data_IF_346801837168
#
_entry.id   IF_346801837168
#
_cell.length_a   1.000
_cell.length_b   1.000
_cell.length_c   1.000
_cell.angle_alpha   90.00
_cell.angle_beta   90.00
_cell.angle_gamma   90.00
#
_symmetry.space_group_name_H-M   'P 1'
#
loop_
_entity.id
_entity.type
_entity.pdbx_description
1 polymer ?
#
# COMPACT_ATOMS: atom_id res chain seq x y z
N UNK A 1 -8.57 9.99 -11.70
CA UNK A 1 -8.69 9.46 -10.69
C UNK A 1 -8.88 10.66 -9.49
N UNK A 2 -9.96 10.33 -8.67
CA UNK A 2 -9.65 11.19 -7.66
C UNK A 2 -9.61 10.69 -6.09
N UNK A 3 -8.00 11.26 -5.33
CA UNK A 3 -8.09 10.83 -4.83
C UNK A 3 -8.39 11.79 -3.51
N UNK A 4 -8.95 11.43 -2.25
CA UNK A 4 -8.90 12.25 -0.96
C UNK A 4 -8.03 12.25 0.26
N UNK A 5 -7.25 12.96 0.40
CA UNK A 5 -6.18 12.67 1.49
C UNK A 5 -7.00 13.24 2.77
N UNK A 6 -7.53 12.48 3.87
CA UNK A 6 -7.41 12.80 5.22
C UNK A 6 -6.52 13.32 5.99
N UNK A 7 -6.83 14.02 7.15
CA UNK A 7 -5.94 14.48 7.69
C UNK A 7 -6.23 13.31 9.43
N UNK A 8 -5.42 12.69 9.58
CA UNK A 8 -5.31 12.39 11.47
C UNK A 8 -4.90 12.49 12.37
N UNK A 9 -4.94 13.38 13.60
CA UNK A 9 -4.32 13.67 14.41
C UNK A 9 -3.71 14.84 14.15
N UNK A 10 -3.70 15.81 13.47
CA UNK A 10 -3.63 17.14 13.14
C UNK A 10 -4.35 17.81 13.76
N UNK A 11 -4.25 19.41 14.15
CA UNK A 11 -4.59 19.60 15.31
C UNK A 11 -4.79 21.18 14.26
N UNK A 12 -5.95 22.32 14.77
CA UNK A 12 -5.78 23.14 14.01
C UNK A 12 -4.96 24.12 13.56
N UNK A 13 -4.38 23.81 14.40
CA UNK A 13 -2.96 24.71 14.49
C UNK A 13 -1.34 24.02 13.38
N UNK A 14 -1.52 22.75 13.19
CA UNK A 14 -0.91 21.94 12.54
C UNK A 14 -1.77 21.86 10.75
N UNK A 15 -2.79 22.27 10.16
CA UNK A 15 -3.36 22.16 9.22
C UNK A 15 -2.20 22.58 7.88
N UNK A 16 -1.12 23.39 7.92
CA UNK A 16 0.01 24.07 6.71
C UNK A 16 0.70 22.56 7.06
N UNK A 17 0.73 21.84 8.23
CA UNK A 17 1.79 20.55 7.88
C UNK A 17 1.50 19.81 7.32
N UNK A 18 -0.05 18.94 7.71
CA UNK A 18 -0.60 18.30 6.80
C UNK A 18 -0.65 18.58 5.39
N UNK A 19 -1.28 20.15 4.70
CA UNK A 19 -1.04 20.16 3.75
C UNK A 19 0.24 19.91 2.76
N UNK A 20 1.45 20.72 3.61
CA UNK A 20 3.00 19.81 3.48
C UNK A 20 3.55 18.63 3.09
N UNK A 21 2.85 17.72 4.37
CA UNK A 21 2.97 16.02 4.34
C UNK A 21 2.07 15.35 3.12
N UNK A 22 0.85 16.13 2.83
CA UNK A 22 0.29 15.18 1.39
C UNK A 22 0.87 15.64 0.62
N UNK A 23 1.63 16.76 0.08
CA UNK A 23 2.15 17.45 -0.64
C UNK A 23 3.13 16.59 -0.81
N UNK A 24 4.26 16.12 -0.16
CA UNK A 24 5.36 15.63 -0.28
C UNK A 24 5.12 13.87 -0.45
N UNK A 25 4.15 13.86 0.25
CA UNK A 25 3.72 12.21 -0.47
C UNK A 25 3.42 11.95 -1.31
N UNK A 26 2.73 12.92 -2.07
CA UNK A 26 2.01 13.23 -3.35
C UNK A 26 3.11 13.38 -4.40
N UNK A 27 3.77 13.91 -4.37
CA UNK A 27 4.92 14.01 -5.20
C UNK A 27 5.76 12.83 -5.57
N UNK A 28 6.29 12.45 -4.13
CA UNK A 28 6.89 10.83 -4.19
C UNK A 28 6.12 10.21 -4.90
N UNK A 29 5.07 9.65 -4.84
CA UNK A 29 4.12 8.92 -5.45
C UNK A 29 4.29 9.28 -7.22
N UNK A 30 4.37 10.81 -7.40
CA UNK A 30 4.99 10.51 -9.22
C UNK A 30 6.75 11.04 -9.28
N UNK A 31 7.08 10.74 -8.12
CA UNK A 31 8.34 9.92 -8.65
C UNK A 31 8.53 8.52 -9.60
N UNK A 32 7.22 7.67 -8.81
CA UNK A 32 7.43 6.50 -9.23
C UNK A 32 6.96 5.56 -10.29
N UNK A 33 7.53 5.31 -11.40
CA UNK A 33 7.10 4.35 -12.50
C UNK A 33 5.62 3.52 -12.09
N UNK A 34 4.29 3.43 -12.77
CA UNK A 34 3.94 4.23 -13.76
C UNK A 34 3.56 5.13 -13.69
N UNK A 35 3.07 5.63 -12.06
CA UNK A 35 2.65 6.93 -12.04
C UNK A 35 3.35 8.65 -12.50
N UNK A 36 4.07 7.77 -12.49
CA UNK A 36 5.39 9.51 -12.67
C UNK A 36 4.80 10.13 -14.50
N UNK A 37 4.18 8.79 -15.70
CA UNK A 37 3.49 9.58 -16.54
C UNK A 37 2.07 9.69 -16.64
N UNK A 38 1.21 9.32 -15.53
CA UNK A 38 -0.31 9.60 -15.29
C UNK A 38 -0.39 10.41 -14.61
N UNK A 39 0.52 11.38 -14.08
CA UNK A 39 0.28 12.78 -12.99
C UNK A 39 -0.77 13.47 -13.10
N UNK A 40 -1.46 13.57 -14.96
CA UNK A 40 -2.32 14.10 -14.94
C UNK A 40 -3.75 13.47 -15.45
N UNK A 41 -3.69 12.18 -14.67
CA UNK A 41 -5.02 11.63 -14.80
C UNK A 41 -5.90 11.13 -13.44
N UNK A 42 -4.79 11.91 -12.85
CA UNK A 42 -5.16 11.68 -10.85
C UNK A 42 -5.29 13.55 -10.59
N UNK A 43 -6.83 13.60 -9.40
CA UNK A 43 -7.15 14.32 -8.87
C UNK A 43 -6.69 14.92 -7.13
N UNK A 44 -5.77 15.25 -7.00
CA UNK A 44 -5.75 15.36 -5.14
C UNK A 44 -6.99 16.32 -4.54
N UNK A 45 -7.20 15.84 -3.61
CA UNK A 45 -7.77 16.73 -2.40
C UNK A 45 -7.91 16.22 -0.90
N UNK A 46 -6.69 17.09 -0.98
CA UNK A 46 -6.13 17.40 0.92
C UNK A 46 -7.33 17.90 1.77
N UNK A 47 -7.73 17.00 2.70
CA UNK A 47 -9.23 17.29 3.86
C UNK A 47 -8.67 17.46 4.91
N UNK A 48 -8.35 19.20 5.35
CA UNK A 48 -7.58 19.31 6.68
C UNK A 48 -9.24 18.78 7.97
N UNK A 49 -9.14 17.67 7.90
CA UNK A 49 -9.98 16.87 9.56
C UNK A 49 -9.29 17.28 10.56
N UNK A 50 -9.87 18.26 11.59
CA UNK A 50 -9.20 18.42 12.99
C UNK A 50 -9.45 17.69 14.02
N UNK A 51 -8.45 17.44 14.44
CA UNK A 51 -8.31 16.26 15.72
C UNK A 51 -8.17 17.69 16.75
N UNK A 52 -8.61 17.02 18.15
CA UNK A 52 -8.58 17.95 19.64
C UNK A 52 -7.16 17.42 19.90
N UNK A 53 -6.60 16.48 19.55
CA UNK A 53 -5.12 16.34 19.40
C UNK A 53 -4.26 15.96 18.69
N UNK A 54 -2.79 16.34 18.91
CA UNK A 54 -1.69 15.74 17.83
C UNK A 54 -1.18 14.82 18.16
N UNK A 55 -1.33 13.90 17.09
CA UNK A 55 -0.73 11.97 16.91
C UNK A 55 -1.72 11.45 17.18
N UNK A 56 -1.51 10.00 16.91
CA UNK A 56 -2.48 8.80 17.14
C UNK A 56 -2.52 7.95 18.64
N UNK A 57 -2.97 7.07 19.10
CA UNK A 57 -2.93 5.87 19.79
C UNK A 57 -1.91 4.93 19.74
N UNK A 58 -1.01 4.60 20.83
CA UNK A 58 0.11 3.66 21.06
C UNK A 58 -0.27 3.02 22.12
N UNK A 59 -1.35 2.01 22.25
CA UNK A 59 -1.60 0.96 23.35
C UNK A 59 -0.54 0.64 23.77
N UNK A 60 0.59 0.03 22.97
CA UNK A 60 2.16 -0.57 23.59
C UNK A 60 2.57 0.50 24.50
N UNK A 61 2.42 1.67 24.40
CA UNK A 61 3.22 2.45 25.24
C UNK A 61 2.36 3.83 25.98
N UNK A 62 0.72 2.80 26.58
CA UNK A 62 -0.07 3.59 27.11
C UNK A 62 -0.38 5.03 26.77
N UNK A 63 -0.24 5.12 25.04
CA UNK A 63 -0.55 6.63 24.77
C UNK A 63 -2.00 6.14 23.89
N UNK A 64 -3.07 7.11 24.37
CA UNK A 64 -4.35 7.21 23.83
C UNK A 64 -4.81 9.11 23.68
N UNK A 65 -4.82 9.13 22.34
CA UNK A 65 -4.90 10.35 22.05
C UNK A 65 -6.65 10.69 21.15
N UNK A 66 -7.03 12.06 21.37
CA UNK A 66 -8.89 12.03 21.59
C UNK A 66 -8.66 12.48 19.94
N UNK A 67 -8.57 11.77 18.64
CA UNK A 67 -8.12 12.11 17.22
C UNK A 67 -9.46 11.95 16.56
N UNK A 68 -9.74 12.77 15.41
CA UNK A 68 -10.98 12.99 15.06
C UNK A 68 -11.52 11.26 14.24
N UNK A 69 -10.64 10.40 13.77
CA UNK A 69 -11.04 9.48 13.26
C UNK A 69 -10.46 8.29 14.17
N UNK A 70 -9.82 8.26 15.44
CA UNK A 70 -9.56 7.59 16.20
C UNK A 70 -8.67 6.34 15.91
N UNK A 71 -7.30 6.70 15.05
CA UNK A 71 -6.77 5.89 14.56
C UNK A 71 -5.81 5.31 15.89
N UNK A 72 -5.31 4.27 15.56
CA UNK A 72 -4.20 2.64 16.60
C UNK A 72 -3.31 2.28 15.87
N UNK A 73 -2.06 2.80 16.22
CA UNK A 73 -1.30 1.20 16.15
C UNK A 73 -1.74 -0.14 17.00
N UNK A 74 -0.74 -1.05 16.77
CA UNK A 74 -1.30 -1.91 17.81
C UNK A 74 -2.69 -3.00 17.45
N UNK A 75 -2.81 -2.44 16.59
CA UNK A 75 -4.62 -3.37 15.56
C UNK A 75 -3.97 -4.81 14.91
N UNK A 76 -4.87 -5.95 16.19
CA UNK A 76 -5.18 -7.11 16.32
C UNK A 76 -3.62 -7.55 16.97
N UNK A 77 -2.94 -6.78 17.81
CA UNK A 77 -2.06 -6.70 18.60
C UNK A 77 -0.07 -6.85 17.92
N UNK A 78 -0.42 -6.45 16.27
CA UNK A 78 0.65 -6.09 15.85
C UNK A 78 1.79 -4.61 16.04
N UNK A 79 1.76 -4.51 16.35
CA UNK A 79 2.80 -2.56 16.73
C UNK A 79 2.93 -1.94 15.80
N UNK A 80 3.33 -2.26 14.61
CA UNK A 80 3.23 -1.39 13.52
C UNK A 80 1.62 -1.20 12.45
N UNK A 81 0.89 -1.73 12.71
CA UNK A 81 -0.17 -2.13 12.15
C UNK A 81 -1.18 -0.79 12.69
N UNK A 82 -1.45 0.07 11.78
CA UNK A 82 -2.16 1.28 12.40
C UNK A 82 -3.94 1.23 11.05
N UNK A 83 -4.25 1.77 12.08
CA UNK A 83 -5.78 1.35 11.40
C UNK A 83 -6.62 2.67 12.07
N UNK A 84 -7.44 3.45 11.26
CA UNK A 84 -8.46 4.31 11.94
C UNK A 84 -9.84 3.35 12.83
N UNK A 85 -10.36 3.53 13.58
CA UNK A 85 -11.93 2.65 14.13
C UNK A 85 -12.99 3.55 13.53
N UNK A 86 -13.08 4.77 13.20
CA UNK A 86 -14.19 5.60 13.10
C UNK A 86 -14.44 5.38 11.51
N UNK A 87 -14.86 4.76 11.11
CA UNK A 87 -15.02 4.34 9.55
C UNK A 87 -15.96 5.36 8.80
N UNK A 88 -17.43 5.14 9.70
CA UNK A 88 -18.16 6.16 9.20
C UNK A 88 -17.75 7.79 9.27
N UNK A 89 -16.75 7.95 9.83
CA UNK A 89 -17.02 9.82 10.00
C UNK A 89 -15.52 10.05 8.90
N UNK A 90 -14.66 8.70 8.55
CA UNK A 90 -14.12 8.81 7.21
C UNK A 90 -15.11 8.81 6.41
N UNK A 91 -15.97 8.28 6.03
CA UNK A 91 -16.71 8.44 4.98
C UNK A 91 -17.99 9.38 4.82
N UNK A 92 -18.14 10.26 5.98
CA UNK A 92 -18.40 11.87 6.21
C UNK A 92 -17.57 12.73 5.89
N UNK A 93 -16.42 12.28 5.91
CA UNK A 93 -15.61 13.32 5.50
C UNK A 93 -15.04 13.61 4.01
N UNK A 94 -15.17 12.07 3.46
CA UNK A 94 -14.18 12.22 2.21
C UNK A 94 -15.42 12.56 1.64
N UNK A 95 -16.85 12.69 2.04
CA UNK A 95 -17.86 12.91 1.13
C UNK A 95 -18.25 14.56 0.99
N UNK A 96 -17.24 14.84 1.42
CA UNK A 96 -16.76 16.94 1.27
C UNK A 96 -16.32 16.95 -0.49
N UNK A 97 -15.88 15.91 -0.87
CA UNK A 97 -15.10 16.08 -2.44
C UNK A 97 -15.73 14.73 -3.46
N UNK A 98 -15.37 14.94 -4.80
CA UNK A 98 -15.63 13.68 -5.74
C UNK A 98 -13.87 12.85 -4.90
N UNK A 99 -14.01 11.56 -4.89
CA UNK A 99 -13.44 10.50 -4.62
C UNK A 99 -13.68 9.04 -5.31
N UNK A 100 -11.99 8.61 -5.68
CA UNK A 100 -12.49 7.01 -5.91
C UNK A 100 -11.47 6.49 -4.92
N UNK A 101 -10.70 7.14 -4.15
CA UNK A 101 -9.70 6.50 -3.50
C UNK A 101 -9.42 7.20 -1.94
N UNK A 102 -9.47 6.65 -0.78
CA UNK A 102 -9.54 7.00 0.63
C UNK A 102 -7.93 6.74 0.78
N UNK A 103 -6.93 7.98 1.04
CA UNK A 103 -6.22 7.83 2.25
C UNK A 103 -5.97 8.52 3.30
N UNK A 104 -5.65 8.07 4.12
CA UNK A 104 -5.93 8.64 6.09
C UNK A 104 -4.32 9.02 5.91
N UNK A 105 -3.96 9.98 6.42
CA UNK A 105 -2.63 10.50 6.72
C UNK A 105 -2.63 10.75 8.33
N UNK A 106 -1.66 10.01 9.06
CA UNK A 106 -1.52 10.49 10.52
C UNK A 106 -0.35 10.89 10.84
N UNK A 107 -0.37 11.55 12.02
CA UNK A 107 0.55 13.33 11.81
C UNK A 107 1.58 11.94 13.26
N UNK A 108 2.40 11.42 12.67
CA UNK A 108 3.39 10.41 13.69
C UNK A 108 4.57 10.40 12.90
N UNK A 109 5.70 10.04 13.86
CA UNK A 109 6.78 9.60 13.16
C UNK A 109 7.25 8.06 13.29
N UNK A 110 6.18 7.25 14.21
CA UNK A 110 5.91 5.90 14.43
C UNK A 110 5.95 4.99 12.95
N UNK A 111 6.75 4.40 12.62
CA UNK A 111 6.38 3.51 11.69
C UNK A 111 5.40 2.50 11.84
N UNK A 112 4.31 3.08 10.81
CA UNK A 112 2.73 1.91 10.50
C UNK A 112 2.57 2.40 8.98
N UNK A 113 1.05 1.66 8.96
CA UNK A 113 0.15 1.87 7.58
C UNK A 113 -0.58 0.35 7.73
N UNK A 114 -1.52 0.62 7.01
CA UNK A 114 -2.39 -0.52 6.07
C UNK A 114 -3.20 0.21 5.02
N UNK A 115 -3.11 -0.73 4.25
CA UNK A 115 -3.71 -0.85 2.91
C UNK A 115 -4.87 -1.63 2.18
N UNK A 116 -5.98 -1.76 2.24
CA UNK A 116 -7.14 -2.20 1.85
C UNK A 116 -7.59 -1.87 0.36
N UNK A 117 -7.73 -3.10 -0.31
CA UNK A 117 -8.12 -2.79 -1.83
C UNK A 117 -9.65 -2.24 -1.55
N UNK A 118 -9.88 -1.01 -2.36
CA UNK A 118 -11.46 0.22 -2.61
C UNK A 118 -11.73 0.20 -1.74
N UNK A 119 -10.88 0.31 -0.19
CA UNK A 119 -11.51 0.42 0.89
C UNK A 119 -10.63 1.66 1.54
N UNK A 120 -9.63 1.81 1.74
CA UNK A 120 -9.01 2.55 2.94
C UNK A 120 -7.52 2.42 2.51
N UNK A 121 -6.77 3.35 2.99
CA UNK A 121 -5.22 3.45 3.02
C UNK A 121 -4.99 4.03 3.76
N UNK A 122 -3.84 3.74 4.61
CA UNK A 122 -3.16 4.78 5.81
C UNK A 122 -1.65 4.57 5.82
N UNK A 123 -1.50 5.71 6.38
CA UNK A 123 0.08 5.96 6.79
C UNK A 123 0.50 7.06 7.01
N UNK A 124 1.69 6.69 7.92
CA UNK A 124 2.21 8.04 8.80
C UNK A 124 2.78 8.70 8.02
N UNK A 125 2.89 10.17 8.62
CA UNK A 125 3.76 11.24 8.06
C UNK A 125 5.14 11.49 8.20
N UNK A 126 5.47 11.40 9.11
CA UNK A 126 7.19 11.67 9.72
C UNK A 126 7.73 10.90 9.96
N UNK A 127 7.67 9.61 9.54
CA UNK A 127 8.63 8.54 9.17
C UNK A 127 9.62 8.54 8.40
N UNK A 128 11.21 8.52 8.04
CA UNK A 128 12.08 8.80 6.81
C UNK A 128 10.98 8.03 5.83
N UNK A 129 10.51 6.75 6.33
CA UNK A 129 9.95 5.68 5.33
C UNK A 129 8.56 5.96 4.39
N UNK A 130 8.15 7.32 5.32
CA UNK A 130 6.71 7.61 4.71
C UNK A 130 6.00 7.81 3.76
N UNK A 131 6.87 7.99 2.56
CA UNK A 131 6.63 7.71 1.54
C UNK A 131 6.61 7.21 0.36
N UNK A 132 7.95 6.06 1.15
CA UNK A 132 8.22 4.60 0.57
C UNK A 132 6.96 3.77 0.92
N UNK A 133 6.29 3.94 2.38
CA UNK A 133 5.59 3.42 2.79
C UNK A 133 3.95 3.72 2.56
N UNK A 134 3.77 5.01 1.90
CA UNK A 134 2.10 5.60 1.35
C UNK A 134 2.43 5.15 -0.06
N UNK A 135 3.49 4.83 -0.90
CA UNK A 135 3.16 4.29 -2.01
C UNK A 135 2.75 2.85 -1.86
N UNK A 136 3.41 2.24 -1.13
CA UNK A 136 3.41 0.52 -0.47
C UNK A 136 1.51 0.39 -0.40
N UNK A 137 1.21 0.89 0.95
CA UNK A 137 0.02 0.97 0.99
C UNK A 137 -1.00 0.96 -0.42
N UNK A 138 -0.99 2.44 -0.48
CA UNK A 138 -1.26 2.81 -2.08
C UNK A 138 -1.40 1.87 -3.35
N UNK A 139 -0.63 0.87 -3.33
CA UNK A 139 -0.70 -0.27 -4.03
C UNK A 139 -1.33 -1.32 -3.76
N UNK A 140 -1.63 -1.72 -2.61
CA UNK A 140 -3.53 -2.41 -1.81
C UNK A 140 -4.26 -1.72 -1.86
N UNK A 141 -4.36 -0.71 -1.77
CA UNK A 141 -5.93 0.35 -2.18
C UNK A 141 -6.59 0.65 -3.38
N UNK A 142 -5.54 0.81 -4.39
CA UNK A 142 -5.69 1.08 -5.60
C UNK A 142 -5.84 -0.04 -6.37
N UNK A 143 -4.99 -0.92 -6.24
CA UNK A 143 -4.67 -1.90 -7.45
C UNK A 143 -4.91 -3.28 -6.85
N UNK A 144 -4.80 -4.14 -5.85
CA UNK A 144 -4.90 -4.98 -5.06
C UNK A 144 -3.91 -5.54 -5.36
N UNK A 145 -2.47 -5.46 -4.90
CA UNK A 145 -1.69 -6.00 -4.98
C UNK A 145 -1.57 -6.38 -3.39
N UNK A 146 -1.28 -7.81 -3.61
CA UNK A 146 -0.75 -8.32 -2.25
C UNK A 146 0.80 -8.09 -1.60
N UNK A 147 1.05 -8.51 -0.53
CA UNK A 147 2.95 -8.30 0.02
C UNK A 147 3.19 -9.11 -0.86
N UNK A 148 4.50 -9.09 -0.67
CA UNK A 148 5.85 -9.81 -1.84
C UNK A 148 6.60 -10.58 -0.61
N UNK A 149 6.60 -9.75 0.57
CA UNK A 149 7.41 -10.01 1.77
C UNK A 149 6.57 -11.49 2.66
N UNK A 150 7.81 -12.48 2.60
CA UNK A 150 7.44 -14.31 3.77
C UNK A 150 7.86 -13.59 4.68
N UNK A 151 7.58 -13.34 5.92
CA UNK A 151 8.31 -13.80 7.07
C UNK A 151 7.45 -14.51 8.02
N UNK A 152 7.98 -14.94 9.18
CA UNK A 152 6.82 -15.83 9.74
C UNK A 152 6.47 -15.69 11.03
N UNK A 153 6.59 -14.37 11.26
CA UNK A 153 5.71 -13.13 12.17
C UNK A 153 4.97 -12.18 12.03
N UNK A 154 3.96 -12.82 10.77
CA UNK A 154 2.45 -12.26 10.89
C UNK A 154 1.87 -12.77 11.39
N UNK A 155 0.59 -12.05 11.66
CA UNK A 155 -0.37 -13.05 11.98
C UNK A 155 -1.40 -13.39 11.26
N UNK A 156 -1.00 -13.56 9.91
CA UNK A 156 -1.68 -14.19 8.54
C UNK A 156 -1.17 -15.26 8.44
N UNK A 157 -0.69 -16.00 9.22
CA UNK A 157 -0.21 -17.50 8.96
C UNK A 157 -1.74 -18.26 8.18
N UNK A 158 -1.64 -18.94 6.86
CA UNK A 158 -2.31 -19.14 6.01
C UNK A 158 -3.49 -18.54 5.48
N UNK A 159 -3.36 -17.41 5.13
CA UNK A 159 -4.29 -16.18 4.55
C UNK A 159 -4.48 -17.02 3.07
N UNK A 160 -3.63 -17.62 2.19
CA UNK A 160 -4.04 -17.96 1.32
C UNK A 160 -3.81 -19.44 1.07
N UNK A 161 -4.89 -20.40 0.42
CA UNK A 161 -5.06 -21.25 0.52
C UNK A 161 -4.31 -21.56 -0.96
N UNK A 162 -3.32 -22.94 -1.16
CA UNK A 162 -2.33 -23.34 -1.89
C UNK A 162 -2.56 -23.88 -2.62
N UNK A 163 -4.17 -24.93 -2.60
CA UNK A 163 -4.72 -25.07 -3.72
C UNK A 163 -5.69 -24.17 -5.03
N UNK A 164 -5.64 -22.65 -4.40
CA UNK A 164 -6.54 -21.35 -5.07
C UNK A 164 -5.50 -20.43 -5.55
N UNK A 165 -5.56 -20.61 -6.60
CA UNK A 165 -4.93 -18.97 -7.51
C UNK A 165 -5.25 -17.98 -6.67
N UNK A 166 -4.31 -17.01 -5.88
CA UNK A 166 -4.75 -16.11 -5.62
C UNK A 166 -5.39 -14.73 -6.61
N UNK A 167 -6.55 -14.22 -6.09
CA UNK A 167 -7.06 -13.11 -7.05
C UNK A 167 -5.61 -12.08 -7.27
N UNK A 168 -5.02 -11.26 -6.77
CA UNK A 168 -4.03 -10.36 -6.29
C UNK A 168 -3.07 -10.94 -8.01
N UNK A 169 -2.87 -9.90 -8.52
CA UNK A 169 -1.87 -10.16 -9.89
C UNK A 169 -0.48 -10.23 -9.87
N UNK A 170 0.20 -10.17 -8.67
CA UNK A 170 1.69 -10.00 -7.81
C UNK A 170 2.15 -11.14 -7.33
N UNK A 171 1.12 -12.12 -7.01
CA UNK A 171 1.79 -13.53 -6.38
C UNK A 171 0.79 -14.46 -6.96
N UNK A 172 1.24 -16.02 -6.97
CA UNK A 172 1.02 -16.86 -7.27
C UNK A 172 1.32 -18.35 -6.82
N UNK A 173 0.26 -18.80 -6.81
CA UNK A 173 0.21 -20.44 -6.18
C UNK A 173 0.67 -21.47 -7.38
N UNK A 174 0.61 -21.16 -8.18
CA UNK A 174 1.23 -22.33 -9.41
C UNK A 174 -0.20 -22.24 -9.78
N UNK A 175 -1.50 -22.65 -9.35
CA UNK A 175 -2.86 -23.00 -9.91
C UNK A 175 -3.33 -22.81 -10.73
N UNK A 176 -2.94 -21.31 -11.08
CA UNK A 176 -3.04 -20.92 -12.39
C UNK A 176 -2.49 -20.03 -13.05
N UNK A 177 -1.23 -19.88 -12.86
CA UNK A 177 -0.17 -19.34 -13.36
C UNK A 177 -0.44 -18.57 -15.04
N UNK A 178 -1.47 -19.22 -15.53
CA UNK A 178 -1.16 -18.50 -17.07
C UNK A 178 -2.43 -17.34 -16.75
N UNK A 179 -3.01 -17.22 -15.71
CA UNK A 179 -3.42 -16.07 -15.52
C UNK A 179 -2.92 -14.84 -14.59
N UNK A 180 -1.92 -14.80 -14.59
CA UNK A 180 -0.61 -14.46 -13.87
C UNK A 180 0.49 -13.79 -15.32
N UNK A 181 1.33 -13.57 -14.83
CA UNK A 181 2.86 -13.09 -15.48
C UNK A 181 3.55 -13.54 -16.43
N UNK A 182 2.82 -14.89 -16.20
CA UNK A 182 3.24 -15.94 -17.16
C UNK A 182 4.15 -15.38 -18.84
N UNK A 183 2.66 -14.85 -18.96
CA UNK A 183 3.24 -14.46 -20.70
C UNK A 183 4.54 -13.18 -20.93
N UNK A 184 4.95 -12.85 -19.74
CA UNK A 184 5.54 -12.12 -19.46
C UNK A 184 7.20 -12.30 -19.16
N UNK A 185 7.03 -13.51 -18.74
CA UNK A 185 8.39 -14.79 -19.13
C UNK A 185 8.99 -14.65 -20.03
N UNK A 186 10.39 -14.51 -19.68
CA UNK A 186 11.11 -15.45 -21.15
C UNK A 186 10.94 -16.72 -21.23
N UNK A 187 10.93 -17.39 -22.38
CA UNK A 187 11.00 -18.44 -22.96
C UNK A 187 12.18 -20.09 -21.73
N UNK A 188 13.06 -19.29 -21.36
CA UNK A 188 13.92 -20.13 -20.75
C UNK A 188 13.94 -20.00 -19.36
N UNK A 189 13.12 -19.37 -18.24
CA UNK A 189 13.34 -18.61 -17.05
C UNK A 189 12.84 -19.92 -16.45
N UNK A 190 13.33 -20.62 -15.77
CA UNK A 190 13.21 -21.50 -14.53
C UNK A 190 11.99 -21.63 -13.64
N UNK A 191 11.29 -22.73 -13.38
CA UNK A 191 9.85 -22.22 -12.56
C UNK A 191 9.87 -23.54 -11.42
N UNK A 192 10.29 -23.43 -10.58
CA UNK A 192 10.34 -22.03 -9.98
C UNK A 192 11.74 -21.40 -10.53
N UNK A 193 11.91 -20.03 -10.22
CA UNK A 193 13.13 -19.34 -10.41
C UNK A 193 14.01 -19.55 -8.81
N UNK A 194 15.25 -20.07 -9.20
CA UNK A 194 15.97 -19.87 -7.71
C UNK A 194 16.73 -17.96 -7.28
N UNK A 195 16.46 -18.33 -6.02
CA UNK A 195 16.45 -16.84 -5.15
C UNK A 195 17.98 -17.18 -5.42
N UNK A 196 18.66 -16.52 -6.16
CA UNK A 196 20.09 -16.30 -6.15
C UNK A 196 20.97 -15.30 -7.15
N UNK A 197 22.22 -14.65 -7.04
CA UNK A 197 22.21 -13.41 -7.90
C UNK A 197 21.85 -13.53 -9.27
N UNK A 198 22.60 -14.62 -10.09
CA UNK A 198 22.18 -14.67 -11.37
C UNK A 198 20.92 -14.08 -12.05
N UNK A 199 19.62 -14.31 -10.98
CA UNK A 199 18.31 -13.92 -11.00
C UNK A 199 17.44 -12.46 -10.60
N UNK A 200 18.64 -11.77 -9.78
CA UNK A 200 18.48 -10.57 -9.02
C UNK A 200 17.35 -9.93 -9.36
N UNK A 201 17.87 -9.51 -11.21
CA UNK A 201 16.92 -8.17 -11.32
C UNK A 201 16.17 -8.63 -12.69
N UNK A 202 16.00 -9.81 -12.57
CA UNK A 202 14.94 -10.64 -13.54
C UNK A 202 13.79 -10.93 -13.31
N UNK A 203 13.14 -11.04 -14.41
CA UNK A 203 10.91 -11.55 -13.88
C UNK A 203 11.44 -13.03 -13.91
N UNK A 204 11.11 -13.29 -12.88
CA UNK A 204 11.00 -15.13 -12.74
C UNK A 204 9.72 -15.57 -11.77
N UNK A 205 9.70 -16.53 -11.44
CA UNK A 205 9.14 -17.14 -10.23
C UNK A 205 9.31 -17.74 -9.01
N UNK A 206 9.62 -16.35 -8.34
CA UNK A 206 10.58 -16.76 -6.81
C UNK A 206 9.62 -17.23 -5.89
N UNK A 207 9.68 -18.45 -5.08
CA UNK A 207 9.21 -18.96 -4.03
C UNK A 207 9.36 -17.99 -2.81
N UNK A 208 8.33 -17.84 -1.87
CA UNK A 208 8.05 -16.70 -0.99
C UNK A 208 6.85 -15.80 -1.26
N UNK A 209 6.56 -15.38 -0.72
CA UNK A 209 5.19 -13.98 -0.88
C UNK A 209 3.59 -14.09 -0.11
N UNK A 210 3.07 -13.31 -0.30
CA UNK A 210 1.88 -13.26 0.50
C UNK A 210 1.96 -14.18 2.21
N UNK A 211 3.33 -13.18 2.64
CA UNK A 211 3.47 -13.95 4.16
C UNK A 211 4.28 -15.17 4.38
N UNK A 212 3.91 -15.93 3.04
CA UNK A 212 4.47 -17.76 3.04
C UNK A 212 5.40 -18.09 2.33
N UNK A 213 6.43 -18.38 3.16
CA UNK A 213 8.04 -19.07 2.52
C UNK A 213 7.93 -20.07 1.79
N UNK A 214 6.69 -20.68 1.50
CA UNK A 214 6.53 -22.10 0.43
C UNK A 214 5.25 -22.20 -0.43
N UNK A 215 5.43 -22.74 -1.37
CA UNK A 215 3.75 -23.15 -2.05
C UNK A 215 2.97 -21.47 -2.75
N UNK A 216 3.63 -19.90 -2.59
CA UNK A 216 3.63 -18.86 -2.77
C UNK A 216 5.00 -18.25 -3.56
N UNK A 217 3.91 -17.63 -4.74
CA UNK A 217 5.89 -17.12 -5.50
C UNK A 217 5.52 -15.79 -6.02
N UNK A 218 6.64 -15.33 -5.85
CA UNK A 218 6.24 -13.61 -5.89
C UNK A 218 7.40 -13.25 -7.72
N UNK A 219 6.94 -12.30 -8.39
CA UNK A 219 7.59 -11.92 -9.82
C UNK A 219 9.14 -11.42 -9.88
N UNK A 220 9.68 -11.19 -8.60
CA UNK A 220 11.01 -10.78 -8.57
C UNK A 220 11.91 -11.16 -6.78
N UNK A 221 13.12 -10.90 -7.43
CA UNK A 221 13.83 -10.99 -5.90
C UNK A 221 13.40 -9.56 -4.96
N UNK A 222 13.15 -8.78 -5.65
CA UNK A 222 12.77 -7.50 -4.46
C UNK A 222 11.97 -6.48 -5.29
N UNK A 223 10.89 -5.89 -4.21
CA UNK A 223 10.03 -4.99 -5.21
C UNK A 223 9.29 -3.83 -3.60
N UNK A 224 8.41 -2.76 -4.41
CA UNK A 224 8.00 -1.97 -3.51
C UNK A 224 6.94 -2.84 -2.52
N UNK A 225 6.35 -3.71 -3.41
CA UNK A 225 5.31 -4.67 -2.19
C UNK A 225 6.15 -5.66 -1.37
N UNK A 226 7.45 -5.44 -1.39
CA UNK A 226 8.29 -6.34 -0.71
C UNK A 226 9.16 -5.77 0.51
N UNK A 227 9.85 -4.56 0.10
CA UNK A 227 10.72 -4.08 0.81
C UNK A 227 10.53 -2.22 0.32
N UNK A 228 11.00 -1.67 1.76
CA UNK A 228 10.91 0.27 1.25
C UNK A 228 12.15 0.86 0.80
N UNK A 229 13.33 -0.14 1.13
CA UNK A 229 14.42 0.36 0.31
C UNK A 229 14.30 -0.25 -1.33
N UNK A 230 13.52 -0.83 -1.71
CA UNK A 230 13.35 -1.44 -3.33
C UNK A 230 13.20 0.00 -4.13
N UNK A 231 13.63 0.46 -5.04
CA UNK A 231 13.56 1.55 -6.05
C UNK A 231 12.45 2.15 -6.81
N UNK A 232 11.22 0.90 -6.60
CA UNK A 232 9.66 0.79 -6.90
C UNK A 232 9.22 -0.13 -7.47
N UNK A 233 8.15 -0.08 -8.18
CA UNK A 233 7.79 -1.18 -8.34
C UNK A 233 7.94 -2.33 -9.32
N UNK A 234 7.99 -3.61 -9.04
CA UNK A 234 8.24 -5.05 -9.99
C UNK A 234 7.85 -4.26 -11.47
N UNK A 235 8.28 -5.24 -12.85
CA UNK A 235 7.25 -5.29 -14.13
C UNK A 235 5.80 -5.25 -13.84
N UNK A 236 5.55 -6.85 -12.67
CA UNK A 236 4.09 -6.84 -13.16
C UNK A 236 3.34 -6.22 -12.09
N UNK A 237 3.85 -5.87 -10.91
CA UNK A 237 3.14 -4.48 -10.33
C UNK A 237 3.03 -3.39 -10.97
N UNK A 238 3.71 -2.77 -12.02
CA UNK A 238 3.81 -1.53 -12.95
C UNK A 238 2.62 -1.75 -13.84
N UNK A 239 2.68 -3.17 -14.55
CA UNK A 239 1.41 -3.45 -15.54
C UNK A 239 0.17 -3.41 -14.82
N UNK A 240 0.13 -3.92 -13.57
CA UNK A 240 -1.05 -4.02 -12.84
C UNK A 240 -1.71 -2.91 -13.04
N UNK A 241 -0.76 -2.03 -12.27
CA UNK A 241 -1.14 -0.39 -11.88
C UNK A 241 -1.39 0.63 -13.11
N UNK A 242 -0.63 0.23 -14.87
CA UNK A 242 -1.10 0.93 -15.43
C UNK A 242 -2.62 0.09 -16.11
N UNK A 243 -2.85 -1.14 -15.83
CA UNK A 243 -4.15 -1.21 -16.26
C UNK A 243 -4.87 -1.16 -15.77
N UNK A 244 -5.08 -0.96 -14.16
CA UNK A 244 -5.97 -0.21 -13.30
C UNK A 244 -6.09 1.04 -13.49
N UNK A 245 -4.95 1.99 -13.71
CA UNK A 245 -5.30 3.66 -14.38
C UNK A 245 -6.00 3.42 -15.64
N UNK A 246 -5.47 2.61 -16.72
CA UNK A 246 -5.99 3.01 -17.70
C UNK A 246 -7.64 2.42 -17.76
N UNK A 247 -8.06 1.28 -17.08
CA UNK A 247 -9.59 0.85 -16.64
C UNK A 247 -10.51 2.12 -15.80
N UNK A 248 -9.80 3.05 -15.07
CA UNK A 248 -10.63 4.17 -14.68
C UNK A 248 -10.48 5.42 -16.09
N UNK A 249 -9.38 5.77 -16.31
CA UNK A 249 -9.15 6.74 -17.33
C UNK A 249 -10.16 6.60 -18.64
N UNK A 250 -10.08 5.18 -19.02
CA UNK A 250 -10.68 4.95 -20.85
C UNK A 250 -12.46 4.90 -20.80
N UNK A 251 -12.90 5.09 -19.26
CA UNK A 251 -14.20 5.11 -19.55
C UNK A 251 -14.92 6.56 -19.56
N UNK A 252 -13.89 7.50 -19.49
CA UNK A 252 -14.74 8.86 -20.03
C UNK A 252 -14.36 9.46 -20.87
#
# INVERSE_FOLDING_TARGET
>A
MDIAVIAEGYTASELEKFYADTQRMIDYLFTIPPYNRFKNHFNIYAIGAISEESGTDIPGKNIYKNTILNSSFYTFDMERYLTPHNVSTIADIASLVPYDQIFVLANTAQYGGAGFYNHLNVGTADHPSSPEVFVHEFGHGFVGLADEYYSSDTAFDSIYNLEIEPWEPNITTLVDFDKKWKAMLHRKTPIPTPRTEKYKNTLGVFEGGGYVAKGIYSPVQDCRMKTNEAKGFCPVCSNAIEETINFYVSEK
#
